data_IF_948076923171
#
_entry.id   IF_948076923171
#
_cell.length_a   1.000
_cell.length_b   1.000
_cell.length_c   1.000
_cell.angle_alpha   90.00
_cell.angle_beta   90.00
_cell.angle_gamma   90.00
#
_symmetry.space_group_name_H-M   'P 1'
#
loop_
_entity.id
_entity.type
_entity.pdbx_description
1 polymer ?
#
# COMPACT_ATOMS: atom_id res chain seq x y z
N UNK A 1 -1.14 -5.35 21.67
CA UNK A 1 0.21 -5.50 21.87
C UNK A 1 0.60 -6.86 20.08
N UNK A 2 0.98 -6.60 19.03
CA UNK A 2 0.88 -7.82 18.09
C UNK A 2 2.53 -8.60 18.67
N UNK A 3 2.64 -10.02 18.73
CA UNK A 3 3.80 -10.25 19.30
C UNK A 3 4.06 -11.81 18.34
N UNK A 4 5.41 -11.88 17.44
CA UNK A 4 5.62 -12.65 16.53
C UNK A 4 6.94 -13.55 17.02
N UNK A 5 6.98 -14.47 17.54
CA UNK A 5 8.17 -15.24 17.76
C UNK A 5 8.52 -16.42 17.37
N UNK A 6 9.92 -16.38 16.96
CA UNK A 6 10.44 -17.56 15.70
C UNK A 6 9.74 -18.28 14.63
N UNK A 7 9.23 -17.32 14.16
CA UNK A 7 8.06 -17.45 12.64
C UNK A 7 8.99 -18.01 11.71
N UNK A 8 8.55 -18.94 11.17
CA UNK A 8 9.56 -19.57 9.93
C UNK A 8 8.24 -19.85 8.88
N UNK A 9 8.29 -19.55 7.30
CA UNK A 9 7.35 -20.02 6.58
C UNK A 9 7.76 -20.51 5.61
N UNK A 10 7.38 -21.33 4.36
CA UNK A 10 7.58 -22.12 3.38
C UNK A 10 6.72 -22.47 2.75
N UNK A 11 6.93 -22.65 1.04
CA UNK A 11 5.30 -22.86 0.44
C UNK A 11 6.10 -24.11 -0.30
N UNK A 12 5.34 -25.31 -0.18
CA UNK A 12 6.11 -26.88 -0.96
C UNK A 12 7.03 -27.21 0.21
N UNK A 13 8.18 -27.80 -1.16
CA UNK A 13 9.36 -28.51 0.23
C UNK A 13 10.76 -27.84 -0.29
N UNK A 14 10.96 -27.07 -0.99
CA UNK A 14 11.89 -26.15 -1.47
C UNK A 14 12.24 -24.36 -0.96
N UNK A 15 11.32 -24.01 -0.86
CA UNK A 15 11.43 -22.75 -0.55
C UNK A 15 11.27 -22.32 0.57
N UNK A 16 12.11 -22.39 1.70
CA UNK A 16 11.96 -21.22 2.87
C UNK A 16 12.01 -19.85 2.53
N UNK A 17 10.85 -19.12 3.13
CA UNK A 17 10.58 -17.69 3.12
C UNK A 17 10.52 -17.24 3.73
N UNK A 18 10.18 -16.98 4.85
CA UNK A 18 10.26 -16.49 6.11
C UNK A 18 11.60 -17.88 7.01
N UNK A 19 12.17 -16.94 7.83
CA UNK A 19 13.51 -18.06 8.58
C UNK A 19 13.96 -17.12 9.92
N UNK A 20 13.01 -17.54 11.20
CA UNK A 20 13.36 -17.06 12.45
C UNK A 20 12.65 -15.68 13.05
N UNK A 21 11.79 -14.82 12.53
CA UNK A 21 11.35 -13.85 12.33
C UNK A 21 10.78 -13.74 13.78
N UNK A 22 11.44 -12.86 14.28
CA UNK A 22 10.47 -12.43 16.00
C UNK A 22 10.35 -10.66 16.02
N UNK A 23 9.30 -10.34 16.57
CA UNK A 23 8.78 -9.14 15.97
C UNK A 23 8.03 -9.08 17.19
N UNK A 24 7.91 -7.70 17.94
CA UNK A 24 6.81 -7.23 18.92
C UNK A 24 6.51 -5.94 18.52
N UNK A 25 4.86 -5.65 18.38
CA UNK A 25 4.90 -4.46 17.85
C UNK A 25 3.10 -3.77 18.99
N UNK A 26 4.21 -2.49 19.92
CA UNK A 26 2.82 -2.36 20.50
C UNK A 26 1.96 -1.16 19.84
N UNK A 27 0.80 -1.00 21.10
CA UNK A 27 -0.59 -0.61 20.77
C UNK A 27 -0.42 0.86 20.31
N UNK A 28 -0.32 1.15 18.60
CA UNK A 28 -0.57 2.57 18.84
C UNK A 28 0.61 2.80 18.11
N UNK A 29 1.90 1.94 17.80
CA UNK A 29 2.71 1.55 17.43
C UNK A 29 3.11 1.73 15.55
N UNK A 30 3.74 2.39 14.80
CA UNK A 30 3.78 2.05 13.48
C UNK A 30 4.76 1.60 12.90
N UNK A 31 5.08 0.17 12.54
CA UNK A 31 6.36 -0.07 12.35
C UNK A 31 6.06 -0.79 10.30
N UNK A 32 7.34 -0.17 9.89
CA UNK A 32 7.71 0.05 8.25
C UNK A 32 8.37 -1.29 8.65
N UNK A 33 7.93 -2.36 7.65
CA UNK A 33 8.91 -3.84 7.17
C UNK A 33 9.58 -3.06 5.53
N UNK A 34 10.51 -2.86 5.09
CA UNK A 34 10.73 -3.01 3.82
C UNK A 34 12.53 -3.93 3.81
N UNK A 35 12.78 -3.57 2.34
CA UNK A 35 13.75 -4.26 2.37
C UNK A 35 13.64 -4.85 0.24
N UNK A 36 14.27 -5.41 -0.33
CA UNK A 36 14.08 -5.95 -1.86
C UNK A 36 12.97 -6.64 -2.14
N UNK A 37 12.28 -6.35 -3.45
CA UNK A 37 11.34 -7.37 -4.02
C UNK A 37 11.75 -9.08 -3.74
N UNK A 38 10.65 -9.92 -2.72
CA UNK A 38 10.94 -11.41 -2.70
C UNK A 38 11.62 -11.31 -1.45
N UNK A 39 11.82 -10.14 -0.21
CA UNK A 39 12.90 -10.67 0.66
C UNK A 39 11.68 -10.79 1.81
N UNK A 40 10.55 -11.06 1.82
CA UNK A 40 9.14 -11.99 2.52
C UNK A 40 8.64 -10.89 3.07
N UNK A 41 8.33 -9.53 2.51
CA UNK A 41 8.09 -8.70 3.83
C UNK A 41 6.33 -9.29 3.41
N UNK A 42 5.48 -9.17 2.41
CA UNK A 42 4.69 -9.15 2.00
C UNK A 42 3.74 -11.05 2.92
N UNK A 43 4.81 -12.13 3.13
CA UNK A 43 4.47 -12.59 3.93
C UNK A 43 4.46 -12.58 5.60
N UNK A 44 5.28 -12.22 5.89
CA UNK A 44 4.80 -11.38 7.35
C UNK A 44 3.34 -10.64 7.51
N UNK A 45 2.93 -9.64 6.45
CA UNK A 45 1.96 -9.32 6.68
C UNK A 45 0.72 -10.44 6.01
N UNK A 46 1.05 -11.45 5.50
CA UNK A 46 -0.09 -12.27 5.01
C UNK A 46 0.18 -13.91 6.58
N UNK A 47 1.10 -13.92 7.60
CA UNK A 47 0.72 -14.60 8.53
C UNK A 47 0.48 -13.83 9.44
N UNK A 48 0.34 -12.44 9.69
CA UNK A 48 -0.15 -12.13 10.70
C UNK A 48 -1.61 -11.95 10.35
N UNK A 49 -2.07 -11.86 9.02
CA UNK A 49 -3.60 -11.41 9.17
C UNK A 49 -4.67 -12.72 8.35
N UNK A 50 -3.89 -13.92 9.06
CA UNK A 50 -3.87 -15.40 8.85
C UNK A 50 -3.69 -16.16 7.37
N UNK A 51 -3.98 -15.51 6.23
CA UNK A 51 -3.98 -16.11 5.17
C UNK A 51 -2.85 -16.87 4.65
N UNK A 52 -1.58 -16.62 5.27
CA UNK A 52 -0.30 -17.42 5.06
C UNK A 52 -0.71 -18.97 5.28
N UNK A 53 -1.77 -19.23 6.21
CA UNK A 53 -2.25 -20.53 7.09
C UNK A 53 -3.21 -21.22 6.19
N UNK A 54 -4.38 -20.55 4.96
CA UNK A 54 -4.62 -21.05 3.84
C UNK A 54 -4.50 -21.60 2.99
N UNK A 55 -2.84 -20.97 2.43
CA UNK A 55 -2.32 -21.65 1.06
C UNK A 55 -1.73 -23.31 1.55
N UNK A 56 -2.20 -23.97 0.42
CA UNK A 56 -2.14 -25.14 0.52
C UNK A 56 -0.14 -25.52 -0.04
N UNK A 57 0.06 -26.36 1.50
CA UNK A 57 1.52 -26.85 1.31
C UNK A 57 2.75 -25.48 2.21
N UNK A 58 1.93 -24.87 2.56
CA UNK A 58 2.23 -23.63 3.49
C UNK A 58 2.54 -24.58 4.55
N UNK A 59 3.77 -24.47 5.09
CA UNK A 59 4.52 -25.02 6.32
C UNK A 59 4.83 -24.10 7.26
N UNK A 60 4.26 -23.54 8.01
CA UNK A 60 4.76 -22.17 9.28
C UNK A 60 4.84 -22.69 10.87
N UNK A 61 6.09 -22.79 11.42
CA UNK A 61 6.58 -22.81 12.46
C UNK A 61 6.71 -21.49 13.13
N UNK A 62 6.50 -21.50 14.66
CA UNK A 62 6.47 -20.13 15.28
C UNK A 62 4.87 -19.80 16.22
N UNK A 63 5.43 -18.30 16.31
CA UNK A 63 3.79 -18.23 17.20
C UNK A 63 3.31 -16.80 16.63
N UNK A 64 2.44 -16.82 16.50
CA UNK A 64 1.61 -14.94 16.01
C UNK A 64 0.64 -14.68 16.94
N UNK A 65 0.81 -13.79 17.89
CA UNK A 65 -0.10 -13.26 18.76
C UNK A 65 -0.47 -11.84 19.20
N UNK A 66 -2.16 -11.66 18.89
CA UNK A 66 -2.44 -10.42 19.42
C UNK A 66 -3.00 -10.57 20.49
N UNK A 67 -2.55 -9.87 21.32
CA UNK A 67 -2.75 -10.28 23.34
C UNK A 67 -2.85 -11.30 23.31
N UNK A 68 -3.91 -11.94 23.50
CA UNK A 68 -3.59 -13.71 24.52
C UNK A 68 -3.98 -14.23 23.38
N UNK A 69 -4.70 -14.59 21.72
CA UNK A 69 -5.27 -14.69 20.92
C UNK A 69 -3.89 -15.34 20.33
N UNK A 70 -3.53 -16.45 19.75
CA UNK A 70 -2.94 -17.37 19.02
C UNK A 70 -3.51 -16.90 17.34
N UNK A 71 -2.99 -16.13 16.46
CA UNK A 71 -3.49 -16.40 15.22
C UNK A 71 -3.74 -18.23 14.26
N UNK A 72 -2.91 -18.91 14.82
CA UNK A 72 -3.18 -20.48 13.99
C UNK A 72 -4.07 -21.03 14.46
N UNK A 73 -5.13 -20.53 15.78
CA UNK A 73 -6.23 -21.09 16.49
C UNK A 73 -7.06 -20.89 15.80
N UNK A 74 -7.09 -19.74 15.14
CA UNK A 74 -8.48 -18.78 15.04
C UNK A 74 -8.85 -18.38 13.32
N UNK A 75 -10.15 -18.89 12.90
CA UNK A 75 -10.76 -18.69 12.01
C UNK A 75 -10.45 -17.31 11.31
N UNK A 76 -10.36 -16.78 9.53
CA UNK A 76 -10.20 -15.77 8.96
C UNK A 76 -11.41 -14.87 9.12
N UNK A 77 -12.32 -15.47 9.54
CA UNK A 77 -12.96 -13.66 10.42
C UNK A 77 -13.06 -13.65 11.56
N UNK A 78 -12.21 -14.31 12.20
CA UNK A 78 -11.85 -14.31 13.95
C UNK A 78 -11.08 -13.71 14.06
N UNK A 79 -9.93 -13.71 13.19
CA UNK A 79 -8.83 -12.18 12.90
C UNK A 79 -9.07 -11.64 12.12
N UNK A 80 -10.32 -11.10 11.36
CA UNK A 80 -10.81 -9.79 10.83
C UNK A 80 -11.49 -9.33 11.69
N UNK A 81 -11.91 -9.29 13.15
CA UNK A 81 -12.50 -8.62 13.88
C UNK A 81 -11.50 -8.02 14.77
N UNK A 82 -10.24 -8.20 14.51
CA UNK A 82 -9.01 -7.51 15.47
C UNK A 82 -7.74 -6.99 14.32
N UNK A 83 -7.59 -7.37 12.96
CA UNK A 83 -6.78 -6.83 12.25
C UNK A 83 -7.66 -6.30 10.88
N UNK A 84 -7.41 -5.46 10.43
CA UNK A 84 -8.06 -5.04 9.16
C UNK A 84 -6.87 -4.82 8.00
N UNK A 85 -6.78 -5.91 6.68
CA UNK A 85 -6.12 -5.70 5.71
C UNK A 85 -6.23 -5.12 4.58
N UNK A 86 -5.20 -4.27 4.26
CA UNK A 86 -4.92 -3.32 2.65
C UNK A 86 -4.24 -3.81 1.56
N UNK A 87 -4.70 -4.44 0.47
CA UNK A 87 -3.77 -5.63 -0.59
C UNK A 87 -2.93 -3.86 -0.82
N UNK A 88 -2.15 -4.53 -1.77
CA UNK A 88 -1.01 -4.12 -2.85
C UNK A 88 -2.37 -3.76 -3.94
N UNK A 89 -3.05 -4.98 -4.46
CA UNK A 89 -3.79 -4.31 -5.25
C UNK A 89 -5.76 -4.05 -4.80
N UNK A 90 -5.71 -2.85 -5.29
CA UNK A 90 -7.10 -2.45 -4.64
C UNK A 90 -8.22 -3.69 -5.13
N UNK A 91 -8.22 -3.48 -6.46
CA UNK A 91 -9.07 -4.36 -7.33
C UNK A 91 -9.88 -5.84 -7.07
N UNK A 92 -8.96 -6.33 -6.25
CA UNK A 92 -9.30 -7.49 -5.42
C UNK A 92 -9.75 -7.76 -3.98
N UNK A 93 -9.80 -6.14 -3.89
CA UNK A 93 -10.39 -6.21 -2.46
C UNK A 93 -12.04 -5.30 -2.42
N UNK A 94 -12.78 -5.59 -3.19
CA UNK A 94 -14.21 -4.89 -3.82
C UNK A 94 -14.81 -5.68 -3.66
N UNK A 95 -16.11 -5.89 -3.02
CA UNK A 95 -17.23 -6.99 -3.25
C UNK A 95 -18.68 -6.50 -4.15
N UNK A 96 -18.90 -5.17 -3.64
CA UNK A 96 -19.82 -4.26 -3.86
C UNK A 96 -19.44 -3.76 -5.42
N UNK A 97 -20.45 -3.16 -6.51
CA UNK A 97 -20.52 -2.08 -7.41
C UNK A 97 -20.45 -0.37 -6.95
N UNK A 98 -20.94 -0.66 -5.30
CA UNK A 98 -21.36 0.72 -5.10
C UNK A 98 -20.28 1.16 -3.63
N UNK A 99 -19.46 2.43 -3.81
CA UNK A 99 -18.24 2.59 -3.00
C UNK A 99 -19.22 2.97 -1.44
N UNK A 100 -20.71 3.44 -1.32
CA UNK A 100 -21.13 3.62 -0.08
C UNK A 100 -21.62 2.04 0.38
N UNK A 101 -22.06 1.19 -0.49
CA UNK A 101 -21.81 0.29 0.32
C UNK A 101 -20.80 -0.87 0.36
N UNK A 102 -19.47 -0.75 -0.49
CA UNK A 102 -18.76 -1.38 0.04
C UNK A 102 -18.11 -0.84 1.43
N UNK A 103 -18.11 0.72 1.08
CA UNK A 103 -17.83 0.83 3.02
C UNK A 103 -18.76 0.35 4.31
N UNK A 104 -19.70 -0.33 3.86
CA UNK A 104 -20.40 -0.76 5.19
C UNK A 104 -20.20 -2.24 4.75
N UNK A 105 -20.09 -2.34 3.85
CA UNK A 105 -20.03 -4.39 3.66
C UNK A 105 -19.70 -5.05 4.93
N UNK A 106 -18.24 -4.75 5.33
CA UNK A 106 -17.79 -5.44 6.61
C UNK A 106 -18.44 -5.33 7.57
N UNK A 107 -19.35 -4.17 8.05
CA UNK A 107 -20.25 -3.60 9.43
C UNK A 107 -21.38 -4.67 9.52
N UNK A 108 -22.17 -4.69 7.82
CA UNK A 108 -23.37 -5.97 8.12
C UNK A 108 -22.80 -6.82 8.04
N UNK A 109 -21.85 -7.76 8.05
CA UNK A 109 -21.38 -8.66 7.96
C UNK A 109 -20.92 -8.99 9.38
N UNK A 110 -20.34 -7.95 10.25
CA UNK A 110 -20.46 -8.30 11.48
C UNK A 110 -21.89 -7.98 12.18
N UNK A 111 -22.71 -7.04 11.42
CA UNK A 111 -24.56 -7.41 12.28
C UNK A 111 -24.39 -6.23 12.94
N UNK A 112 -23.55 -5.32 12.98
CA UNK A 112 -23.73 -3.94 13.57
C UNK A 112 -24.94 -3.78 13.02
N UNK A 113 -25.88 -3.04 13.93
CA UNK A 113 -27.38 -1.72 13.93
C UNK A 113 -27.11 -1.20 12.81
N UNK A 114 -27.79 -0.24 12.31
CA UNK A 114 -28.05 0.80 11.01
C UNK A 114 -27.38 1.97 11.82
N UNK A 115 -28.04 2.83 13.66
CA UNK A 115 -27.51 3.45 13.96
C UNK A 115 -25.89 3.74 14.21
N UNK A 116 -25.27 2.61 14.51
CA UNK A 116 -23.76 2.42 14.86
C UNK A 116 -22.60 2.18 13.36
N UNK A 117 -23.44 1.93 12.54
CA UNK A 117 -23.00 1.72 10.46
C UNK A 117 -23.24 3.23 10.43
N UNK A 118 -24.36 4.27 10.46
CA UNK A 118 -24.38 5.22 10.15
C UNK A 118 -23.27 6.28 11.16
N UNK A 119 -23.21 6.47 12.12
CA UNK A 119 -22.52 7.09 13.45
C UNK A 119 -20.92 6.68 12.63
N UNK A 120 -20.47 5.25 12.58
CA UNK A 120 -18.83 5.20 11.65
C UNK A 120 -18.62 5.69 10.52
N UNK A 121 -20.01 5.62 9.82
CA UNK A 121 -19.83 6.38 8.38
C UNK A 121 -19.11 7.78 8.51
N UNK A 122 -20.39 8.86 9.21
CA UNK A 122 -20.09 9.99 9.77
C UNK A 122 -18.39 9.84 10.33
N UNK A 123 -18.29 9.28 11.20
CA UNK A 123 -17.01 9.72 11.61
C UNK A 123 -15.94 9.47 10.64
N UNK A 124 -16.28 8.44 10.08
CA UNK A 124 -15.04 8.23 8.47
C UNK A 124 -14.84 9.01 7.33
N UNK A 125 -15.92 10.24 7.69
CA UNK A 125 -15.76 10.99 6.50
C UNK A 125 -15.40 12.30 6.78
N UNK A 126 -15.92 12.51 8.27
CA UNK A 126 -15.27 13.71 9.05
C UNK A 126 -13.86 13.59 8.84
N UNK A 127 -13.04 12.56 9.09
CA UNK A 127 -11.79 12.47 9.40
C UNK A 127 -10.97 12.32 8.25
N UNK A 128 -11.60 12.02 6.82
CA UNK A 128 -10.64 11.54 5.75
C UNK A 128 -11.52 12.53 4.51
N UNK A 129 -12.63 13.03 5.14
CA UNK A 129 -12.74 13.84 3.86
C UNK A 129 -13.16 13.99 2.21
N UNK A 130 -14.19 12.17 2.58
CA UNK A 130 -14.06 11.51 1.14
C UNK A 130 -15.53 11.52 0.38
N UNK A 131 -16.24 12.27 1.32
CA UNK A 131 -18.19 12.31 0.34
C UNK A 131 -17.63 12.47 -0.83
N UNK A 132 -16.81 13.09 -1.72
CA UNK A 132 -16.81 12.84 -3.00
C UNK A 132 -16.98 11.56 -3.50
N UNK A 133 -16.73 10.33 -3.02
CA UNK A 133 -16.47 9.23 -3.34
C UNK A 133 -17.53 8.46 -3.17
N UNK A 134 -18.50 8.99 -2.16
CA UNK A 134 -19.83 7.98 -1.91
C UNK A 134 -20.88 8.17 -3.34
N UNK A 135 -21.42 6.81 -3.27
CA UNK A 135 -22.53 6.63 -4.05
C UNK A 135 -22.09 6.90 -5.76
N UNK A 136 -20.82 6.10 -5.12
CA UNK A 136 -20.32 6.30 -7.11
C UNK A 136 -20.06 4.46 -7.64
N UNK A 137 -19.92 4.54 -8.62
CA UNK A 137 -19.28 3.20 -9.13
C UNK A 137 -17.88 2.51 -8.89
N UNK A 138 -17.01 1.83 -7.88
CA UNK A 138 -16.04 1.27 -8.26
C UNK A 138 -15.13 0.87 -9.57
N UNK A 139 -15.94 1.18 -10.55
CA UNK A 139 -15.45 0.98 -11.73
C UNK A 139 -14.72 2.05 -12.63
N UNK A 140 -15.87 3.44 -11.51
CA UNK A 140 -15.16 5.09 -12.10
C UNK A 140 -13.91 5.55 -11.27
N UNK A 141 -13.82 4.35 -10.63
CA UNK A 141 -12.49 5.16 -9.49
C UNK A 141 -11.35 5.16 -10.03
N UNK A 142 -9.96 5.90 -10.02
CA UNK A 142 -9.13 5.71 -10.91
C UNK A 142 -8.43 4.87 -9.40
N UNK A 143 -6.90 4.70 -9.78
CA UNK A 143 -6.35 3.67 -8.97
C UNK A 143 -6.19 4.34 -7.46
N UNK A 144 -5.58 5.42 -7.99
CA UNK A 144 -5.85 6.21 -6.13
C UNK A 144 -6.60 6.28 -5.32
N UNK A 145 -8.16 6.76 -6.16
CA UNK A 145 -9.31 6.86 -5.29
C UNK A 145 -10.05 5.35 -4.74
N UNK A 146 -9.86 3.93 -5.59
CA UNK A 146 -9.71 3.14 -4.66
C UNK A 146 -8.58 2.46 -3.54
N UNK A 147 -7.80 2.97 -3.45
CA UNK A 147 -6.78 3.04 -2.62
C UNK A 147 -7.15 3.63 -1.22
N UNK A 148 -7.43 4.93 -1.34
CA UNK A 148 -7.95 5.71 -0.43
C UNK A 148 -9.56 4.99 0.28
N UNK A 149 -10.36 4.68 -0.71
CA UNK A 149 -11.41 3.75 -0.34
C UNK A 149 -10.85 2.58 0.73
N UNK A 150 -9.83 1.85 0.34
CA UNK A 150 -9.52 0.32 0.94
C UNK A 150 -9.01 1.16 2.37
N UNK A 151 -7.98 1.88 2.40
CA UNK A 151 -7.81 2.35 3.56
C UNK A 151 -9.24 2.97 4.89
N UNK A 152 -9.96 3.75 4.37
CA UNK A 152 -11.28 4.06 4.58
C UNK A 152 -12.21 2.97 5.54
N UNK A 153 -11.92 1.75 4.29
CA UNK A 153 -12.68 0.51 4.38
C UNK A 153 -12.17 -0.10 5.92
N UNK A 154 -10.94 -0.07 5.80
CA UNK A 154 -9.74 -0.97 7.06
C UNK A 154 -10.14 0.30 8.27
N UNK A 155 -10.02 1.55 8.23
CA UNK A 155 -10.60 2.45 8.96
C UNK A 155 -12.12 1.84 10.11
N UNK A 156 -13.48 1.84 8.91
CA UNK A 156 -14.43 2.01 9.61
C UNK A 156 -14.77 0.82 10.58
N UNK A 157 -14.07 -0.17 9.76
CA UNK A 157 -14.08 -1.72 10.51
C UNK A 157 -13.76 -1.69 12.01
N UNK A 158 -13.54 -0.88 12.79
CA UNK A 158 -12.83 -0.70 13.78
C UNK A 158 -11.80 -1.22 14.86
N UNK A 159 -11.17 -1.89 13.79
CA UNK A 159 -10.13 -2.35 14.15
C UNK A 159 -9.01 -2.03 14.62
N UNK A 160 -8.32 -2.76 15.68
CA UNK A 160 -7.35 -1.47 16.42
C UNK A 160 -5.68 -1.84 15.89
N UNK A 161 -5.57 -2.90 14.92
CA UNK A 161 -4.46 -3.07 13.86
C UNK A 161 -4.84 -2.80 12.47
N UNK A 162 -3.99 -2.44 11.93
CA UNK A 162 -4.14 -2.58 10.09
C UNK A 162 -2.63 -2.76 9.32
N UNK A 163 -3.09 -3.79 8.97
CA UNK A 163 -1.55 -4.10 7.97
C UNK A 163 -2.28 -3.83 6.54
N UNK A 164 -0.60 -3.15 6.22
CA UNK A 164 -0.87 -2.85 4.76
C UNK A 164 0.29 -3.29 3.44
N UNK A 165 0.43 -3.90 2.71
CA UNK A 165 1.16 -4.12 1.83
C UNK A 165 1.13 -3.51 0.32
N UNK A 166 2.19 -2.94 0.28
CA UNK A 166 2.99 -2.01 -0.91
C UNK A 166 1.61 -0.91 -1.23
N UNK A 167 0.62 -0.36 -0.21
CA UNK A 167 -0.22 0.14 -0.61
C UNK A 167 0.23 1.90 -1.13
N UNK A 168 1.40 1.87 -1.40
CA UNK A 168 1.65 3.33 -2.20
C UNK A 168 2.03 2.99 -4.10
N UNK A 169 1.76 1.44 -4.32
CA UNK A 169 2.67 1.20 -5.10
C UNK A 169 2.19 1.76 -6.58
N UNK A 170 0.47 1.71 -6.73
CA UNK A 170 0.13 2.52 -8.02
C UNK A 170 -0.23 3.85 -7.74
N UNK A 171 0.19 4.46 -6.66
CA UNK A 171 -0.22 5.55 -6.68
C UNK A 171 0.77 6.82 -6.90
N UNK A 172 0.20 7.91 -7.86
CA UNK A 172 1.01 9.23 -8.44
C UNK A 172 1.17 9.85 -7.18
N UNK A 173 1.79 10.88 -7.21
CA UNK A 173 2.41 11.91 -6.23
C UNK A 173 1.48 12.53 -5.20
N UNK A 174 -0.06 12.80 -5.97
CA UNK A 174 -0.75 13.74 -4.96
C UNK A 174 -1.78 12.20 -4.12
N UNK A 175 -2.26 11.30 -5.12
CA UNK A 175 -2.47 10.15 -3.73
C UNK A 175 -1.57 9.50 -2.99
N UNK A 176 -0.55 9.39 -3.12
CA UNK A 176 0.59 9.09 -1.73
C UNK A 176 0.85 10.14 -0.70
N UNK A 177 0.50 11.61 -1.38
CA UNK A 177 0.53 12.47 0.19
C UNK A 177 -0.83 12.60 0.73
N UNK A 178 -1.95 12.11 -0.31
CA UNK A 178 -3.12 11.78 0.71
C UNK A 178 -2.71 10.72 1.72
N UNK A 179 -2.62 9.51 1.34
CA UNK A 179 -2.38 8.38 2.05
C UNK A 179 -1.48 8.69 3.05
N UNK A 180 -0.06 9.48 2.76
CA UNK A 180 0.92 9.62 4.25
C UNK A 180 -0.19 10.62 5.06
N UNK A 181 -1.38 11.69 4.72
CA UNK A 181 -1.97 12.38 6.07
C UNK A 181 -3.03 11.56 6.53
N UNK A 182 -3.38 10.19 5.81
CA UNK A 182 -4.47 8.97 6.68
C UNK A 182 -4.06 8.20 7.37
N UNK A 183 -2.63 7.80 7.15
CA UNK A 183 -1.66 6.98 7.91
C UNK A 183 -1.10 8.13 9.09
N UNK A 184 -1.08 8.88 9.54
CA UNK A 184 -1.23 9.97 10.10
C UNK A 184 -1.82 10.36 10.98
N UNK A 185 -3.04 10.37 10.66
CA UNK A 185 -4.21 10.30 11.50
C UNK A 185 -4.80 8.87 12.55
N UNK A 186 -4.52 8.04 11.64
CA UNK A 186 -4.66 6.57 12.13
C UNK A 186 -4.10 6.70 13.23
N UNK A 187 -2.67 6.80 13.18
CA UNK A 187 -1.77 6.72 14.11
C UNK A 187 -1.76 7.16 15.21
N UNK A 188 -2.39 8.97 15.03
CA UNK A 188 -2.96 9.42 15.85
C UNK A 188 -4.04 9.14 16.80
N UNK A 189 -5.02 8.37 16.29
CA UNK A 189 -6.06 7.98 16.66
C UNK A 189 -5.70 6.36 17.65
N UNK A 190 -4.22 6.16 17.70
CA UNK A 190 -3.89 5.33 18.57
C UNK A 190 -3.94 4.23 17.73
N UNK A 191 -4.17 3.93 16.51
CA UNK A 191 -4.30 2.51 15.61
C UNK A 191 -3.00 1.95 15.50
N UNK A 192 -2.97 0.74 15.48
CA UNK A 192 -1.67 0.40 15.21
C UNK A 192 -1.60 -0.24 13.95
N UNK A 193 0.01 0.01 12.79
CA UNK A 193 0.06 0.02 11.72
C UNK A 193 1.18 -0.86 11.26
N UNK A 194 1.38 -1.53 10.58
CA UNK A 194 2.06 -2.50 9.88
C UNK A 194 2.62 -2.04 8.67
N UNK A 195 2.74 -1.76 8.17
CA UNK A 195 3.42 -1.25 6.42
C UNK A 195 4.91 -2.15 6.07
N UNK A 196 4.03 -3.21 5.04
CA UNK A 196 5.63 -3.61 3.93
C UNK A 196 4.97 -2.56 3.03
N UNK A 197 6.63 -2.40 2.83
CA UNK A 197 6.51 -1.21 1.50
C UNK A 197 8.09 -0.88 1.73
N UNK A 198 8.41 -0.43 -0.17
CA UNK A 198 9.01 0.21 -0.91
C UNK A 198 9.81 1.57 -0.85
N UNK A 199 8.49 2.55 -0.86
CA UNK A 199 8.60 4.05 -1.06
C UNK A 199 8.71 4.13 0.61
N UNK A 200 9.87 4.30 0.85
CA UNK A 200 10.10 5.04 2.07
C UNK A 200 9.94 6.01 2.75
N UNK A 201 10.37 7.42 1.47
CA UNK A 201 10.22 8.90 1.67
C UNK A 201 9.42 9.54 2.19
N UNK A 202 7.70 8.77 1.85
CA UNK A 202 7.08 9.44 2.38
C UNK A 202 6.18 8.76 4.15
N UNK A 203 6.90 7.80 3.97
CA UNK A 203 6.93 7.23 5.51
C UNK A 203 7.36 7.85 7.05
N UNK A 204 8.58 8.42 6.50
CA UNK A 204 9.73 9.06 7.27
C UNK A 204 9.15 9.68 8.53
N UNK A 205 8.46 10.39 8.15
CA UNK A 205 7.29 11.01 9.72
C UNK A 205 6.18 10.92 10.09
N UNK A 206 5.46 9.21 9.76
CA UNK A 206 4.61 8.10 10.20
C UNK A 206 5.50 7.15 11.47
N UNK A 207 6.46 6.29 9.97
CA UNK A 207 7.06 5.17 10.90
C UNK A 207 7.53 5.63 12.44
N UNK A 208 7.49 4.66 13.18
CA UNK A 208 7.91 4.66 14.53
C UNK A 208 9.20 3.74 14.60
N UNK A 209 9.30 2.81 13.93
CA UNK A 209 10.35 1.86 13.62
C UNK A 209 10.17 1.42 12.53
N UNK A 210 11.35 1.09 11.88
CA UNK A 210 11.98 0.68 10.22
C UNK A 210 13.18 -0.84 10.67
N UNK A 211 12.09 -2.02 9.77
CA UNK A 211 12.60 -3.34 10.10
C UNK A 211 12.86 -3.50 8.34
N UNK A 212 14.46 -3.77 8.29
CA UNK A 212 14.46 -4.56 7.13
C UNK A 212 14.81 -5.61 6.96
N UNK A 213 13.90 -6.83 5.94
CA UNK A 213 13.85 -7.65 5.97
C UNK A 213 14.69 -8.58 4.13
N UNK A 214 15.58 -8.97 4.89
CA UNK A 214 16.52 -9.50 3.45
C UNK A 214 16.61 -11.00 3.79
N UNK A 215 16.40 -11.97 3.00
CA UNK A 215 16.16 -13.39 2.19
C UNK A 215 15.64 -13.91 3.46
N UNK A 216 14.48 -13.25 4.21
CA UNK A 216 13.17 -13.56 4.40
C UNK A 216 13.57 -14.07 6.01
N UNK A 217 14.49 -13.10 7.09
CA UNK A 217 15.03 -12.60 8.17
C UNK A 217 14.71 -11.03 8.53
N UNK A 218 15.16 -10.88 9.51
CA UNK A 218 15.28 -9.43 10.08
C UNK A 218 16.76 -8.87 10.08
N UNK A 219 17.06 -8.12 9.03
CA UNK A 219 18.74 -7.79 8.80
C UNK A 219 19.03 -6.89 9.72
N UNK A 220 18.04 -6.11 9.70
CA UNK A 220 18.41 -4.91 10.77
C UNK A 220 16.55 -4.35 11.50
N UNK A 221 17.16 -3.61 12.52
CA UNK A 221 16.16 -2.96 12.79
C UNK A 221 16.62 -1.54 13.47
N UNK A 222 15.88 -0.08 13.38
CA UNK A 222 16.01 1.60 13.41
C UNK A 222 14.80 2.28 14.21
N UNK A 223 15.07 2.79 14.94
CA UNK A 223 14.05 3.77 14.86
C UNK A 223 13.90 4.82 14.29
N UNK A 224 13.02 5.52 14.14
CA UNK A 224 12.44 6.61 12.46
C UNK A 224 13.91 7.54 13.18
N UNK A 225 14.19 8.29 14.62
CA UNK A 225 15.32 8.89 14.68
C UNK A 225 16.72 8.47 14.05
N UNK A 226 17.47 6.77 14.29
CA UNK A 226 18.07 6.21 14.20
C UNK A 226 18.28 5.97 12.42
N UNK A 227 17.85 6.00 11.83
CA UNK A 227 17.56 5.86 10.41
C UNK A 227 17.77 6.49 9.66
N UNK A 228 17.70 8.19 10.45
CA UNK A 228 17.75 9.42 9.61
C UNK A 228 19.36 9.95 9.48
N UNK A 229 19.88 9.04 10.40
CA UNK A 229 21.59 8.97 10.45
C UNK A 229 22.40 7.65 9.87
N UNK A 230 21.47 7.17 8.78
CA UNK A 230 22.27 5.81 7.95
C UNK A 230 22.14 6.68 6.82
N UNK A 231 23.35 6.31 6.66
CA UNK A 231 24.06 7.01 4.90
C UNK A 231 23.41 6.30 3.73
N UNK A 232 23.40 7.08 2.50
CA UNK A 232 22.50 7.02 1.31
C UNK A 232 23.28 6.15 0.68
N UNK A 233 24.64 5.77 1.27
CA UNK A 233 25.43 4.61 0.57
C UNK A 233 25.40 2.75 1.39
N UNK A 234 24.71 2.90 2.58
CA UNK A 234 24.24 2.13 3.25
C UNK A 234 23.15 1.92 2.90
N UNK A 235 21.94 2.46 2.50
CA UNK A 235 20.55 2.73 2.39
C UNK A 235 20.51 1.80 0.50
N UNK A 236 21.46 1.98 0.07
CA UNK A 236 21.56 1.70 -1.17
C UNK A 236 22.64 -0.10 -1.21
N UNK A 237 23.08 -0.08 -0.55
CA UNK A 237 23.86 -1.92 -0.01
C UNK A 237 22.48 -1.89 0.93
N UNK A 238 22.00 -1.82 1.38
CA UNK A 238 20.41 -2.62 1.81
C UNK A 238 19.47 -2.59 1.06
N UNK A 239 19.57 -2.19 -0.36
CA UNK A 239 19.35 -2.44 -1.47
C UNK A 239 17.55 -1.68 -1.35
N UNK A 240 17.48 -1.23 -0.57
CA UNK A 240 16.23 -0.13 -0.18
C UNK A 240 16.19 1.07 -1.33
N UNK A 241 15.11 1.79 -1.40
CA UNK A 241 14.95 2.94 -1.96
C UNK A 241 15.78 4.16 -1.59
N UNK A 242 15.50 5.42 -1.95
CA UNK A 242 16.00 6.62 -1.61
C UNK A 242 14.85 6.46 -0.36
N UNK A 243 15.18 7.03 0.51
CA UNK A 243 14.38 8.43 1.96
C UNK A 243 14.03 9.57 1.65
N UNK A 244 14.29 9.96 0.47
CA UNK A 244 14.56 11.20 0.04
C UNK A 244 13.57 11.46 -1.31
N UNK A 245 12.60 12.08 -2.04
CA UNK A 245 12.20 12.27 -2.60
C UNK A 245 12.96 12.25 -4.12
N UNK A 246 13.21 11.90 -4.90
CA UNK A 246 14.42 12.14 -5.91
C UNK A 246 13.41 13.37 -7.02
N UNK A 247 14.61 14.24 -7.04
CA UNK A 247 14.11 15.18 -8.03
C UNK A 247 14.86 15.33 -9.49
N UNK A 248 14.59 14.36 -10.62
CA UNK A 248 15.02 14.90 -11.47
C UNK A 248 15.53 15.88 -11.99
N UNK A 249 17.03 16.28 -12.45
CA UNK A 249 17.44 16.96 -13.40
C UNK A 249 16.95 16.61 -14.68
N UNK A 250 16.41 17.96 -15.43
CA UNK A 250 15.75 17.34 -16.85
C UNK A 250 17.49 17.50 -17.42
N UNK A 251 17.69 16.40 -18.28
CA UNK A 251 19.00 16.01 -19.60
C UNK A 251 18.83 17.61 -20.14
N UNK A 252 20.54 17.98 -20.84
CA UNK A 252 20.52 18.45 -21.66
C UNK A 252 20.52 18.11 -23.15
N UNK A 253 19.41 18.95 -23.85
CA UNK A 253 19.31 18.59 -25.27
C UNK A 253 20.30 18.27 -26.10
N UNK A 254 20.31 17.48 -26.63
CA UNK A 254 21.42 16.95 -27.59
C UNK A 254 21.09 16.99 -28.92
N UNK A 255 20.81 17.50 -30.19
CA UNK A 255 19.87 17.73 -31.37
C UNK A 255 20.60 16.36 -32.06
N UNK A 256 19.25 15.82 -32.68
CA UNK A 256 19.24 14.45 -33.36
C UNK A 256 18.05 14.54 -34.55
N UNK A 257 17.88 13.46 -35.61
CA UNK A 257 16.25 13.30 -36.19
C UNK A 257 15.92 12.98 -35.77
N UNK A 258 14.33 13.80 -35.83
CA UNK A 258 13.08 13.54 -34.74
C UNK A 258 11.96 12.93 -35.20
N UNK A 259 11.50 12.05 -34.60
CA UNK A 259 9.75 11.87 -34.64
C UNK A 259 9.15 13.15 -34.50
N UNK A 260 8.57 14.09 -34.79
CA UNK A 260 7.36 15.09 -34.84
C UNK A 260 5.94 14.43 -34.38
N UNK A 261 5.68 14.89 -33.79
CA UNK A 261 4.24 14.75 -33.54
C UNK A 261 3.77 16.64 -33.45
N UNK A 262 2.41 16.34 -34.44
CA UNK A 262 1.86 17.83 -34.23
C UNK A 262 0.39 18.17 -33.98
N UNK A 263 0.02 18.26 -33.13
CA UNK A 263 -1.25 18.36 -33.21
C UNK A 263 -2.34 17.59 -32.66
N UNK A 264 -2.08 16.56 -32.17
CA UNK A 264 -2.65 15.33 -31.45
C UNK A 264 -3.62 15.76 -30.69
N UNK A 265 -4.63 15.32 -31.43
CA UNK A 265 -5.96 15.74 -30.67
C UNK A 265 -6.50 13.99 -30.48
N UNK A 266 -7.31 13.57 -29.34
CA UNK A 266 -8.01 12.46 -29.53
C UNK A 266 -8.82 12.39 -28.31
N UNK A 267 -10.51 11.93 -28.82
CA UNK A 267 -11.56 12.58 -27.67
C UNK A 267 -12.18 11.08 -27.31
N UNK A 268 -12.29 10.58 -26.09
CA UNK A 268 -12.64 9.80 -25.60
C UNK A 268 -14.28 9.49 -26.23
N UNK A 269 -15.00 9.03 -26.28
CA UNK A 269 -16.53 9.43 -26.16
C UNK A 269 -17.47 8.84 -25.03
N UNK A 270 -17.41 10.05 -24.07
CA UNK A 270 -18.08 10.02 -22.96
C UNK A 270 -16.62 10.17 -21.67
N UNK A 271 -15.54 10.15 -22.16
CA UNK A 271 -14.59 10.55 -21.22
C UNK A 271 -12.95 11.60 -20.99
N UNK A 272 -13.10 12.66 -22.21
CA UNK A 272 -12.28 13.48 -21.75
C UNK A 272 -11.74 13.31 -23.49
N UNK A 273 -10.99 14.70 -23.05
CA UNK A 273 -10.13 14.62 -24.48
C UNK A 273 -8.87 14.32 -24.16
N UNK A 274 -8.03 14.00 -24.90
CA UNK A 274 -6.36 14.09 -25.00
C UNK A 274 -5.96 15.04 -26.06
N UNK A 275 -5.04 16.22 -25.43
CA UNK A 275 -4.29 17.15 -26.51
C UNK A 275 -3.40 17.18 -25.75
N UNK A 276 -2.46 17.12 -27.31
CA UNK A 276 -1.00 16.92 -27.21
C UNK A 276 -0.21 18.08 -27.89
N UNK A 277 0.18 19.00 -27.62
CA UNK A 277 0.83 19.89 -28.69
C UNK A 277 1.83 19.24 -28.79
N UNK A 278 2.73 19.96 -30.20
CA UNK A 278 4.03 19.79 -31.02
C UNK A 278 5.32 19.06 -29.60
N UNK A 279 5.47 17.67 -30.39
CA UNK A 279 6.40 16.69 -29.26
C UNK A 279 7.59 16.34 -30.22
N UNK A 280 8.23 16.37 -30.09
CA UNK A 280 9.68 15.91 -31.17
C UNK A 280 10.57 14.64 -29.74
N UNK A 281 10.74 13.94 -30.83
CA UNK A 281 11.58 12.79 -30.16
C UNK A 281 12.98 11.97 -30.83
N UNK A 282 13.77 12.56 -30.54
CA UNK A 282 15.15 11.90 -31.38
C UNK A 282 15.12 10.68 -31.45
N UNK A 283 15.52 9.79 -32.47
CA UNK A 283 15.99 8.65 -33.02
C UNK A 283 16.59 8.16 -31.89
N UNK A 284 16.57 6.97 -31.39
CA UNK A 284 18.11 6.55 -30.72
C UNK A 284 17.73 6.35 -29.15
N UNK A 285 17.16 7.44 -28.47
CA UNK A 285 16.68 8.10 -27.05
C UNK A 285 15.68 6.93 -26.66
N UNK A 286 15.38 7.26 -25.10
CA UNK A 286 14.64 6.85 -24.71
C UNK A 286 14.19 7.60 -23.87
N UNK A 287 12.57 7.91 -23.90
CA UNK A 287 11.75 9.14 -23.61
C UNK A 287 10.69 8.55 -22.17
N UNK A 288 10.80 8.88 -21.03
CA UNK A 288 9.73 8.97 -20.05
C UNK A 288 8.95 9.77 -20.27
N UNK A 289 7.73 9.31 -20.40
CA UNK A 289 5.97 10.00 -20.06
C UNK A 289 5.17 9.63 -18.78
N UNK A 290 6.08 11.11 -18.14
CA UNK A 290 5.41 11.34 -16.68
C UNK A 290 4.12 12.21 -17.05
N UNK A 291 3.35 11.76 -15.25
CA UNK A 291 2.11 12.59 -15.30
C UNK A 291 1.33 11.74 -14.41
N UNK A 292 0.21 12.57 -13.63
CA UNK A 292 -0.83 11.63 -12.63
C UNK A 292 -1.34 10.34 -13.48
N UNK A 293 -1.93 10.34 -12.70
CA UNK A 293 -2.74 8.80 -12.79
C UNK A 293 -4.64 9.40 -13.79
N UNK A 294 -4.67 9.02 -14.95
CA UNK A 294 -5.64 9.31 -16.09
C UNK A 294 -5.37 10.29 -16.61
N UNK A 295 -4.38 10.92 -16.64
CA UNK A 295 -3.64 12.03 -17.82
C UNK A 295 -3.52 11.57 -18.94
N UNK A 296 -3.86 10.56 -19.37
CA UNK A 296 -3.96 10.15 -21.24
C UNK A 296 -2.48 9.61 -21.43
N UNK A 297 -1.53 8.67 -20.80
CA UNK A 297 -0.28 8.47 -20.59
C UNK A 297 0.21 7.34 -21.44
N UNK A 298 -0.85 6.25 -21.41
CA UNK A 298 -1.31 5.14 -21.60
C UNK A 298 -1.79 5.25 -22.81
N UNK A 299 -2.92 6.30 -23.35
CA UNK A 299 -3.98 6.43 -24.53
C UNK A 299 -2.52 7.16 -25.67
N UNK A 300 -2.04 8.14 -24.71
CA UNK A 300 -0.88 8.70 -25.76
C UNK A 300 0.30 7.67 -26.43
N UNK A 301 0.29 6.58 -25.41
CA UNK A 301 0.98 5.63 -26.32
C UNK A 301 0.59 4.93 -27.02
N UNK A 302 -0.34 4.21 -26.60
CA UNK A 302 -1.94 3.87 -27.77
C UNK A 302 -1.74 4.48 -29.00
N UNK A 303 -1.77 5.59 -29.28
CA UNK A 303 -2.05 6.15 -30.43
C UNK A 303 -0.96 6.22 -31.34
N UNK A 304 0.41 6.37 -30.81
CA UNK A 304 1.61 6.15 -31.41
C UNK A 304 2.15 4.63 -32.31
N UNK A 305 1.22 3.76 -31.51
CA UNK A 305 1.51 2.51 -32.20
C UNK A 305 0.63 2.32 -32.78
#
# INVERSE_FOLDING_TARGET
MLTIENLSLSYGTDSKVLSDITLKVKDGECVLLTGESGSGKSSVINSINGLAFEYENAQISGSIKVGEKEIKNLELYEISLMIASVFQNPKTHFFNVDTTLELLFYLENIGLDKKEMESRMNEMLDVFKIDHLLGRSIFELSGGEKQILCVAAAYISGCKIIVLDEPSSNLDENYIDILKEMLIILKNKGITLILAEHRIYYLMDVADRIIIIQNGRIAREYTALSFLSVTDAEIAGLGLRSRYKTVLNKPKNDGGKDLIIKKLSFNFANKGELEVDDVSLDFGKIYGIIGKNGCGKSTFLSVMT
#
